data_IF_147577189185
#
_entry.id   IF_147577189185
#
_cell.length_a   1.000
_cell.length_b   1.000
_cell.length_c   1.000
_cell.angle_alpha   90.00
_cell.angle_beta   90.00
_cell.angle_gamma   90.00
#
_symmetry.space_group_name_H-M   'P 1'
#
loop_
_entity.id
_entity.type
_entity.pdbx_description
1 polymer ?
#
# COMPACT_ATOMS: atom_id res chain seq x y z
N UNK A 1 -11.20 36.42 -38.55
CA UNK A 1 -10.41 36.03 -38.01
C UNK A 1 -10.46 35.46 -36.35
N UNK A 2 -10.38 34.20 -36.34
CA UNK A 2 -10.44 33.46 -35.01
C UNK A 2 -8.99 33.30 -34.78
N UNK A 3 -9.20 34.18 -33.42
CA UNK A 3 -7.49 33.73 -32.55
C UNK A 3 -7.83 32.54 -32.07
N UNK A 4 -6.90 31.90 -32.29
CA UNK A 4 -6.51 30.69 -31.93
C UNK A 4 -5.98 30.51 -30.28
N UNK A 5 -6.80 30.32 -29.67
CA UNK A 5 -6.77 30.10 -28.28
C UNK A 5 -5.18 29.12 -27.61
N UNK A 6 -3.97 29.97 -27.58
CA UNK A 6 -3.12 29.13 -27.08
C UNK A 6 -3.10 28.61 -25.65
N UNK A 7 -3.63 27.30 -25.64
CA UNK A 7 -3.82 26.81 -24.42
C UNK A 7 -2.33 25.99 -23.67
N UNK A 8 -2.09 27.19 -22.78
CA UNK A 8 -0.54 26.33 -22.19
C UNK A 8 -1.12 25.15 -21.55
N UNK A 9 0.27 24.73 -21.14
CA UNK A 9 0.42 23.31 -20.50
C UNK A 9 -0.90 22.82 -19.62
N UNK A 10 -0.90 21.94 -19.24
CA UNK A 10 -1.68 21.88 -18.39
C UNK A 10 -1.19 20.70 -17.12
N UNK A 11 -0.48 21.33 -16.44
CA UNK A 11 0.28 20.45 -15.43
C UNK A 11 -0.34 20.12 -13.86
N UNK A 12 -0.42 18.77 -13.42
CA UNK A 12 -1.29 18.21 -12.72
C UNK A 12 0.04 18.16 -11.33
N UNK A 13 0.29 18.15 -10.49
CA UNK A 13 1.13 18.62 -9.17
C UNK A 13 0.54 16.87 -8.80
N UNK A 14 1.28 15.61 -8.84
CA UNK A 14 0.78 14.74 -7.89
C UNK A 14 1.82 14.60 -6.87
N UNK A 15 2.57 15.31 -6.47
CA UNK A 15 3.50 15.33 -5.40
C UNK A 15 2.35 16.07 -4.19
N UNK A 16 1.41 16.96 -4.25
CA UNK A 16 0.36 17.32 -3.72
C UNK A 16 -0.53 16.31 -3.16
N UNK A 17 -1.00 14.91 -3.70
CA UNK A 17 -1.88 14.30 -3.50
C UNK A 17 -1.26 12.99 -2.40
N UNK A 18 -0.78 13.38 -1.70
CA UNK A 18 0.43 12.52 -0.35
C UNK A 18 -0.99 11.96 0.60
N UNK A 19 -1.01 10.66 0.67
CA UNK A 19 -2.45 10.04 1.70
C UNK A 19 -1.77 10.59 2.77
N UNK A 20 -2.30 10.33 4.04
CA UNK A 20 -2.45 10.39 5.44
C UNK A 20 -1.34 10.11 5.74
N UNK A 21 0.06 10.78 6.66
CA UNK A 21 1.15 10.28 7.48
C UNK A 21 1.12 9.33 8.35
N UNK A 22 1.73 7.99 8.19
CA UNK A 22 1.57 6.43 9.00
C UNK A 22 2.79 6.24 9.42
N UNK A 23 3.13 6.03 10.28
CA UNK A 23 4.05 5.54 10.73
C UNK A 23 4.04 4.72 11.91
N UNK A 24 4.49 3.36 11.61
CA UNK A 24 5.09 2.48 12.74
C UNK A 24 6.17 2.60 13.49
N UNK A 25 5.77 2.23 14.93
CA UNK A 25 7.27 2.30 16.01
C UNK A 25 7.15 0.94 16.69
N UNK A 26 8.69 0.59 16.29
CA UNK A 26 8.52 -0.75 16.66
C UNK A 26 9.91 -1.33 17.18
N UNK A 27 10.40 -1.52 18.10
CA UNK A 27 11.51 -1.22 18.87
C UNK A 27 12.44 -0.35 19.25
N UNK A 28 11.88 0.56 19.48
CA UNK A 28 12.22 2.10 19.22
C UNK A 28 12.85 2.51 17.75
N UNK A 29 12.32 1.57 16.95
CA UNK A 29 12.46 2.74 15.50
C UNK A 29 11.41 3.17 15.08
N UNK A 30 10.85 3.63 14.13
CA UNK A 30 9.98 4.51 13.67
C UNK A 30 10.00 4.50 12.31
N UNK A 31 9.41 3.74 11.61
CA UNK A 31 9.05 3.56 10.23
C UNK A 31 7.97 4.27 9.14
N UNK A 32 8.48 5.03 8.52
CA UNK A 32 7.05 5.64 7.35
C UNK A 32 6.80 4.79 6.54
N UNK A 33 5.61 4.44 6.76
CA UNK A 33 4.53 3.50 6.02
C UNK A 33 3.84 4.49 5.24
N UNK A 34 3.63 5.74 4.88
CA UNK A 34 3.11 6.44 4.42
C UNK A 34 2.95 6.10 2.73
N UNK A 35 4.14 6.25 1.87
CA UNK A 35 4.11 5.61 0.51
C UNK A 35 4.10 3.94 0.56
N UNK A 36 2.83 3.43 -0.28
CA UNK A 36 3.20 2.30 -0.70
C UNK A 36 4.00 2.17 -1.99
N UNK A 37 4.73 1.48 -2.00
CA UNK A 37 4.86 1.16 -3.73
C UNK A 37 4.30 0.42 -4.73
N UNK A 38 3.39 1.08 -6.01
CA UNK A 38 2.80 0.33 -6.66
C UNK A 38 2.83 -1.05 -6.74
N UNK A 39 4.29 -1.72 -7.31
CA UNK A 39 4.86 -2.69 -7.15
C UNK A 39 3.91 -3.81 -6.04
N UNK A 40 4.04 -3.29 -4.45
CA UNK A 40 3.45 -4.37 -3.29
C UNK A 40 2.29 -4.25 -3.66
N UNK A 41 1.23 -3.55 -4.04
CA UNK A 41 -0.22 -3.19 -3.99
C UNK A 41 -0.63 -3.84 -5.09
N UNK A 42 0.07 -4.12 -6.01
CA UNK A 42 0.41 -5.19 -7.06
C UNK A 42 0.39 -6.66 -6.51
N UNK A 43 1.55 -6.94 -5.65
CA UNK A 43 1.61 -8.15 -5.48
C UNK A 43 0.55 -8.02 -3.94
N UNK A 44 0.35 -7.44 -3.70
CA UNK A 44 -0.98 -7.49 -2.93
C UNK A 44 -2.30 -7.68 -3.13
N UNK A 45 -2.55 -7.80 -4.39
CA UNK A 45 -3.87 -8.16 -5.48
C UNK A 45 -3.86 -9.34 -5.91
N UNK A 46 -2.51 -9.76 -6.23
CA UNK A 46 -2.41 -11.05 -6.56
C UNK A 46 -2.16 -12.18 -5.29
N UNK A 47 -1.40 -12.13 -4.24
CA UNK A 47 -1.64 -12.63 -3.38
C UNK A 47 -3.10 -12.31 -2.97
N UNK A 48 -4.01 -11.83 -2.49
CA UNK A 48 -6.13 -11.68 -2.37
C UNK A 48 -6.02 -12.62 -3.28
N UNK A 49 -6.53 -12.69 -4.60
CA UNK A 49 -6.90 -13.75 -5.77
C UNK A 49 -6.01 -14.84 -5.11
N UNK A 50 -4.96 -15.17 -4.74
CA UNK A 50 -4.36 -16.92 -4.38
C UNK A 50 -4.98 -16.98 -3.14
N UNK A 51 -5.15 -16.30 -2.41
CA UNK A 51 -6.21 -16.07 -0.66
C UNK A 51 -7.53 -16.72 -1.15
N UNK A 52 -8.62 -16.04 -1.79
CA UNK A 52 -9.43 -15.83 -2.20
C UNK A 52 -9.80 -17.91 -2.63
N UNK A 53 -8.77 -18.00 -4.03
CA UNK A 53 -8.98 -19.19 -4.88
C UNK A 53 -8.06 -20.60 -3.42
N UNK A 54 -8.24 -20.09 -3.00
CA UNK A 54 -7.35 -21.15 -1.56
C UNK A 54 -6.40 -21.98 -2.02
N UNK A 55 -5.37 -21.29 -2.84
CA UNK A 55 -4.29 -21.56 -3.46
C UNK A 55 -2.57 -21.69 -2.21
N UNK A 56 -3.18 -21.04 -0.73
CA UNK A 56 -1.92 -21.00 0.61
C UNK A 56 -2.60 -21.28 1.41
N UNK A 57 -1.64 -22.15 2.15
CA UNK A 57 -1.92 -22.50 3.56
C UNK A 57 -1.61 -21.69 4.31
N UNK A 58 -1.98 -21.28 5.68
CA UNK A 58 -1.93 -20.60 6.44
C UNK A 58 -0.31 -20.16 6.82
N UNK A 59 0.59 -20.80 6.70
CA UNK A 59 1.86 -20.66 6.63
C UNK A 59 2.19 -19.70 6.12
N UNK A 60 1.69 -19.82 4.81
CA UNK A 60 1.98 -19.79 3.21
C UNK A 60 1.70 -18.09 2.95
N UNK A 61 0.52 -17.76 3.79
CA UNK A 61 -0.43 -16.61 4.27
C UNK A 61 0.54 -15.74 5.09
N UNK A 62 1.00 -15.84 5.97
CA UNK A 62 1.51 -15.49 7.24
C UNK A 62 2.74 -14.62 6.36
N UNK A 63 3.74 -15.99 5.88
CA UNK A 63 5.14 -15.55 5.42
C UNK A 63 5.15 -14.65 3.94
N UNK A 64 3.90 -14.76 3.20
CA UNK A 64 3.42 -13.63 2.44
C UNK A 64 3.30 -12.14 2.45
N UNK A 65 2.12 -12.40 3.79
CA UNK A 65 2.35 -11.23 4.30
C UNK A 65 3.21 -10.08 4.95
N UNK A 66 4.29 -11.21 5.65
CA UNK A 66 5.69 -10.24 5.95
C UNK A 66 6.68 -10.16 4.97
N UNK A 67 6.77 -10.84 3.81
CA UNK A 67 7.31 -10.29 2.65
C UNK A 67 6.71 -8.81 2.04
N UNK A 68 5.48 -8.71 2.27
CA UNK A 68 4.40 -7.60 1.65
C UNK A 68 5.52 -6.46 2.54
N UNK A 69 5.03 -6.36 4.15
CA UNK A 69 5.45 -5.52 4.77
C UNK A 69 6.78 -4.88 4.79
N UNK A 70 7.83 -6.10 5.27
CA UNK A 70 9.26 -6.03 4.61
C UNK A 70 9.26 -5.28 3.36
N UNK A 71 8.62 -5.17 2.23
CA UNK A 71 9.39 -4.69 1.27
C UNK A 71 8.49 -3.16 0.87
N UNK A 72 7.92 -2.78 2.10
CA UNK A 72 7.30 -1.37 2.19
C UNK A 72 8.18 -1.13 3.23
N UNK A 73 8.69 -1.47 4.29
CA UNK A 73 9.48 -0.90 5.49
C UNK A 73 10.84 -0.49 5.07
N UNK A 74 11.41 -2.01 3.99
CA UNK A 74 12.76 -1.22 3.70
C UNK A 74 12.72 -0.41 2.21
N UNK A 75 11.80 -0.20 2.12
CA UNK A 75 12.13 1.15 0.90
C UNK A 75 11.76 2.34 1.61
N UNK A 76 11.88 2.36 3.03
CA UNK A 76 12.13 3.63 3.94
C UNK A 76 13.30 3.27 4.49
N UNK A 77 13.45 2.13 5.19
CA UNK A 77 14.34 1.64 6.29
C UNK A 77 15.59 0.20 5.78
N UNK A 78 16.45 0.23 4.92
CA UNK A 78 16.43 -0.59 4.29
C UNK A 78 17.20 -1.85 5.60
N UNK A 79 17.49 -1.20 6.82
CA UNK A 79 17.57 -2.30 8.09
C UNK A 79 16.58 -3.23 8.30
N UNK A 80 15.31 -2.86 7.78
CA UNK A 80 13.60 -3.44 8.10
C UNK A 80 13.77 -4.44 7.47
N UNK A 81 14.39 -5.75 6.87
CA UNK A 81 14.03 -6.82 6.59
C UNK A 81 13.42 -7.76 6.75
N UNK A 82 12.86 -8.41 6.23
CA UNK A 82 11.92 -10.10 6.25
C UNK A 82 12.31 -10.32 7.77
N UNK A 83 13.97 -10.61 7.67
CA UNK A 83 14.91 -11.34 8.50
C UNK A 83 14.79 -10.51 9.95
N UNK A 84 15.01 -9.04 9.65
CA UNK A 84 14.94 -8.46 10.90
C UNK A 84 13.31 -8.51 11.27
N UNK A 85 12.61 -8.26 11.14
CA UNK A 85 11.12 -8.48 11.54
C UNK A 85 10.74 -10.08 12.66
N UNK A 86 11.32 -11.07 11.28
CA UNK A 86 10.81 -12.47 12.40
C UNK A 86 12.04 -12.56 13.29
N UNK A 87 13.03 -11.75 13.31
CA UNK A 87 14.32 -11.89 15.05
C UNK A 87 13.85 -10.99 16.18
N UNK A 88 13.33 -10.00 15.60
CA UNK A 88 13.23 -8.59 16.63
C UNK A 88 11.60 -8.56 17.04
N UNK A 89 10.67 -8.84 16.58
CA UNK A 89 9.34 -8.93 16.84
C UNK A 89 9.02 -10.85 17.42
N UNK A 90 8.01 -10.14 18.44
CA UNK A 90 7.10 -11.52 18.57
C UNK A 90 5.78 -11.73 17.84
N UNK A 91 5.70 -12.85 17.90
CA UNK A 91 3.88 -13.17 16.86
C UNK A 91 3.58 -12.35 17.03
N UNK A 92 2.68 -11.62 17.78
CA UNK A 92 1.76 -10.09 18.45
C UNK A 92 2.18 -9.03 18.08
N UNK A 93 3.07 -8.42 18.27
CA UNK A 93 4.11 -7.12 17.54
C UNK A 93 3.98 -7.83 16.46
N UNK A 94 4.25 -8.85 15.57
CA UNK A 94 4.41 -9.28 13.64
C UNK A 94 3.43 -9.03 13.23
N UNK A 95 2.32 -9.62 13.82
CA UNK A 95 0.98 -9.51 13.62
C UNK A 95 0.07 -7.96 13.50
N UNK A 96 -0.08 -7.12 14.08
CA UNK A 96 -0.15 -5.84 15.03
C UNK A 96 0.48 -4.91 13.58
N UNK A 97 2.00 -5.09 13.76
CA UNK A 97 2.24 -4.60 12.30
C UNK A 97 2.15 -4.67 10.73
N UNK A 98 1.40 -6.25 10.79
CA UNK A 98 1.00 -7.08 9.35
C UNK A 98 -0.26 -6.33 9.34
N UNK A 99 -1.17 -5.97 9.85
CA UNK A 99 -2.49 -5.16 10.22
C UNK A 99 -2.74 -3.90 9.64
N UNK A 100 -1.58 -3.34 10.37
CA UNK A 100 -1.40 -1.82 10.35
C UNK A 100 -1.42 -1.47 9.16
N UNK A 101 -0.21 -2.08 8.83
CA UNK A 101 0.82 -1.94 7.30
C UNK A 101 -0.37 -2.46 5.87
N UNK A 102 -0.82 -3.56 6.10
CA UNK A 102 -1.82 -3.93 4.93
C UNK A 102 -2.94 -3.35 5.00
N UNK A 103 -3.72 -2.87 5.83
CA UNK A 103 -5.12 -1.70 6.09
C UNK A 103 -4.75 -0.60 5.81
N UNK A 104 -3.49 -0.16 5.05
CA UNK A 104 -3.10 1.54 4.67
C UNK A 104 -3.30 0.81 3.27
N UNK A 105 -3.16 -0.27 2.36
CA UNK A 105 -3.42 -1.04 1.00
C UNK A 105 -4.61 -1.09 0.61
N UNK A 106 -5.57 -1.78 1.43
CA UNK A 106 -6.57 -2.39 1.65
C UNK A 106 -7.49 -0.96 1.21
N UNK A 107 -7.68 -0.14 2.07
CA UNK A 107 -7.73 1.09 2.33
C UNK A 107 -7.99 2.46 1.28
N UNK A 108 -6.60 2.34 1.00
CA UNK A 108 -6.16 2.83 -0.18
C UNK A 108 -7.27 2.49 -2.03
N UNK A 109 -7.18 0.84 -2.12
CA UNK A 109 -7.89 0.54 -2.70
C UNK A 109 -9.38 0.55 -3.19
N UNK A 110 -9.55 0.43 -2.32
CA UNK A 110 -11.22 0.68 -1.67
C UNK A 110 -11.55 2.32 -2.13
N UNK A 111 -11.13 2.93 -1.72
CA UNK A 111 -10.83 4.53 -1.94
C UNK A 111 -10.68 5.36 -3.47
N UNK A 112 -10.11 3.98 -4.12
CA UNK A 112 -9.70 4.16 -5.58
C UNK A 112 -11.20 3.70 -6.39
N UNK A 113 -11.46 2.58 -5.72
CA UNK A 113 -12.65 1.92 -6.23
C UNK A 113 -13.79 2.34 -6.36
N UNK A 114 -14.13 3.17 -5.32
CA UNK A 114 -15.39 4.00 -4.83
C UNK A 114 -15.22 5.17 -5.77
N UNK A 115 -13.96 5.75 -5.55
CA UNK A 115 -14.14 7.19 -7.02
C UNK A 115 -13.79 6.72 -8.04
N UNK A 116 -14.06 5.66 -8.92
CA UNK A 116 -14.52 5.12 -9.71
C UNK A 116 -15.82 4.81 -10.34
N UNK A 117 -16.34 4.57 -8.88
CA UNK A 117 -18.17 3.87 -8.98
C UNK A 117 -18.82 4.98 -8.99
N UNK A 118 -18.81 6.34 -8.63
CA UNK A 118 -19.18 7.37 -8.78
C UNK A 118 -19.53 8.51 -10.35
N UNK A 119 -18.65 7.58 -11.45
CA UNK A 119 -18.62 8.29 -12.69
C UNK A 119 -20.07 8.01 -13.41
N UNK A 120 -20.91 7.33 -13.21
CA UNK A 120 -21.59 6.89 -14.41
C UNK A 120 -23.37 6.65 -13.85
N UNK A 121 -23.61 7.74 -13.20
CA UNK A 121 -25.16 8.03 -13.26
C UNK A 121 -24.82 9.42 -13.11
N UNK A 122 -24.95 10.35 -14.21
CA UNK A 122 -25.13 11.51 -15.02
C UNK A 122 -25.41 11.77 -16.56
N UNK A 123 -26.56 11.22 -16.63
CA UNK A 123 -27.01 11.68 -18.32
C UNK A 123 -26.70 10.42 -19.39
N UNK A 124 -27.88 9.62 -19.36
CA UNK A 124 -28.69 9.82 -20.50
C UNK A 124 -30.09 9.62 -20.58
#
# INVERSE_FOLDING_TARGET
>A
MTQEQNKGPVIKDFDAVSPPKRIAKLRGKSIDVTMIPSRVTLAMASFKDDMDGGHLSAREQIEQSVDLVSKITSHKDPEITKDWLLNNTDFSELMELINFVLHGITAKAEEYTKKQGNGDTAKS
#
